data_IF_792329725820
#
_entry.id   IF_792329725820
#
_cell.length_a   1.000
_cell.length_b   1.000
_cell.length_c   1.000
_cell.angle_alpha   90.00
_cell.angle_beta   90.00
_cell.angle_gamma   90.00
#
_symmetry.space_group_name_H-M   'P 1'
#
loop_
_entity.id
_entity.type
_entity.pdbx_description
1 polymer ?
#
# COMPACT_ATOMS: atom_id res chain seq x y z
N UNK A 1 -38.44 40.05 -8.96
CA UNK A 1 -38.62 39.27 -8.14
C UNK A 1 -37.42 38.47 -9.03
N UNK A 2 -36.10 38.64 -8.45
CA UNK A 2 -35.27 37.58 -8.98
C UNK A 2 -34.19 36.92 -7.71
N UNK A 3 -34.27 36.26 -7.68
CA UNK A 3 -33.63 35.73 -6.23
C UNK A 3 -33.16 33.82 -6.80
N UNK A 4 -32.19 33.49 -7.63
CA UNK A 4 -31.20 32.70 -8.24
C UNK A 4 -29.89 32.55 -6.65
N UNK A 5 -30.14 31.48 -6.10
CA UNK A 5 -29.37 31.23 -4.73
C UNK A 5 -28.49 29.92 -5.72
N UNK A 6 -27.46 29.73 -6.06
CA UNK A 6 -26.29 28.50 -6.50
C UNK A 6 -25.55 28.61 -5.39
N UNK A 7 -25.52 27.69 -4.47
CA UNK A 7 -24.45 27.56 -3.13
C UNK A 7 -23.71 26.40 -4.06
N UNK A 8 -22.26 26.67 -4.33
CA UNK A 8 -21.30 26.64 -4.41
C UNK A 8 -20.69 26.22 -3.27
N UNK A 9 -20.32 24.84 -3.14
CA UNK A 9 -19.67 24.54 -1.89
C UNK A 9 -18.25 24.44 -2.32
N UNK A 10 -17.39 24.57 -1.76
CA UNK A 10 -15.68 24.65 -1.77
C UNK A 10 -15.25 22.87 -1.21
N UNK A 11 -15.47 22.56 -2.72
CA UNK A 11 -14.39 21.11 -1.93
C UNK A 11 -12.98 21.44 -1.59
N UNK A 12 -12.95 20.87 -0.14
CA UNK A 12 -11.77 20.63 0.08
C UNK A 12 -10.65 20.38 0.27
N UNK A 13 -9.73 20.59 0.19
CA UNK A 13 -8.21 19.99 -0.05
C UNK A 13 -8.01 18.29 0.89
N UNK A 14 -8.44 17.40 -0.11
CA UNK A 14 -7.84 16.09 0.78
C UNK A 14 -6.70 15.52 1.27
N UNK A 15 -6.65 15.42 2.51
CA UNK A 15 -4.98 15.40 3.01
C UNK A 15 -4.80 13.27 2.88
N UNK A 16 -3.28 13.14 2.28
CA UNK A 16 -2.50 12.25 1.36
C UNK A 16 -2.70 11.50 2.32
N UNK A 17 -2.67 10.24 2.05
CA UNK A 17 -2.53 9.14 2.85
C UNK A 17 -0.75 8.99 3.23
N UNK A 18 -1.01 8.46 4.38
CA UNK A 18 0.89 8.11 4.60
C UNK A 18 1.66 7.60 4.37
N UNK A 19 1.48 6.58 3.24
CA UNK A 19 2.43 5.62 2.36
C UNK A 19 2.41 6.85 0.76
N UNK A 20 1.60 7.25 0.72
CA UNK A 20 1.80 8.72 -0.36
C UNK A 20 2.63 9.92 0.25
N UNK A 21 2.39 10.10 1.28
CA UNK A 21 4.10 10.79 1.60
C UNK A 21 5.12 10.61 2.03
N UNK A 22 5.50 9.28 2.22
CA UNK A 22 6.50 8.46 1.98
C UNK A 22 7.07 8.85 0.69
N UNK A 23 6.03 8.54 -0.45
CA UNK A 23 6.91 8.92 -1.93
C UNK A 23 6.90 9.65 -2.15
N UNK A 24 6.68 11.04 -1.76
CA UNK A 24 6.84 12.10 -2.12
C UNK A 24 7.67 13.24 -1.52
N UNK A 25 8.04 12.86 -0.80
CA UNK A 25 9.78 13.36 -0.08
C UNK A 25 11.09 13.17 -1.22
N UNK A 26 10.98 13.27 -2.67
CA UNK A 26 12.45 13.04 -3.18
C UNK A 26 12.58 13.98 -4.03
N UNK A 27 11.62 14.96 -3.76
CA UNK A 27 12.15 16.34 -4.98
C UNK A 27 11.55 17.51 -4.26
N UNK A 28 13.22 18.40 -3.98
CA UNK A 28 13.66 19.58 -3.55
C UNK A 28 12.43 20.52 -4.10
N UNK A 29 12.29 21.42 -3.76
CA UNK A 29 11.82 23.00 -3.80
C UNK A 29 12.08 23.69 -2.60
N UNK A 30 13.01 24.34 -2.56
CA UNK A 30 13.53 25.15 -1.79
C UNK A 30 12.31 26.30 -1.77
N UNK A 31 12.36 27.38 -0.11
CA UNK A 31 11.04 28.08 0.08
C UNK A 31 11.89 29.21 -0.61
N UNK A 32 10.72 30.00 -1.36
CA UNK A 32 11.01 31.46 -1.81
C UNK A 32 9.32 32.18 -1.50
N UNK A 33 9.42 33.16 -0.86
CA UNK A 33 8.47 34.07 -0.61
C UNK A 33 7.73 34.97 -1.28
N UNK A 34 6.36 34.83 -1.47
CA UNK A 34 5.19 35.27 -2.27
C UNK A 34 5.04 36.72 -3.02
N UNK A 35 4.68 36.36 -4.45
CA UNK A 35 4.35 37.92 -4.98
C UNK A 35 3.82 37.46 -6.36
N UNK A 36 2.60 37.57 -6.50
CA UNK A 36 1.76 37.69 -7.24
C UNK A 36 0.93 36.34 -7.52
N UNK A 37 -0.51 36.75 -7.79
CA UNK A 37 -1.71 36.13 -8.25
C UNK A 37 -0.96 35.87 -9.32
N UNK A 38 -0.33 34.36 -9.80
CA UNK A 38 0.34 33.79 -10.94
C UNK A 38 -1.02 33.05 -11.11
N UNK A 39 -1.89 32.60 -12.34
CA UNK A 39 -2.56 31.25 -12.42
C UNK A 39 -1.59 29.72 -11.91
N UNK A 40 -2.37 29.18 -11.41
CA UNK A 40 -1.65 28.23 -10.67
C UNK A 40 -1.15 27.44 -12.50
N UNK A 41 -0.22 27.24 -12.57
CA UNK A 41 0.57 26.13 -13.98
C UNK A 41 -0.07 25.23 -13.79
N UNK A 42 -0.68 24.86 -14.76
CA UNK A 42 -1.65 23.33 -15.24
C UNK A 42 -0.80 22.69 -14.61
N UNK A 43 -1.36 21.83 -14.06
CA UNK A 43 -0.58 20.70 -13.02
C UNK A 43 -0.54 19.49 -14.35
N UNK A 44 0.42 19.34 -14.42
CA UNK A 44 0.41 18.13 -15.70
C UNK A 44 -0.35 17.12 -15.49
N UNK A 45 -1.07 16.50 -16.41
CA UNK A 45 -1.63 15.60 -16.53
C UNK A 45 -1.85 13.96 -15.73
N UNK A 46 -0.66 13.81 -15.95
CA UNK A 46 -0.49 12.36 -14.78
C UNK A 46 -0.52 13.14 -13.54
N UNK A 47 0.13 14.32 -12.45
CA UNK A 47 0.06 14.32 -11.72
C UNK A 47 -1.66 14.14 -11.02
N UNK A 48 -2.45 14.61 -12.02
CA UNK A 48 -4.03 14.25 -11.74
C UNK A 48 -4.46 12.95 -11.46
N UNK A 49 -3.75 12.26 -12.45
CA UNK A 49 -3.82 10.80 -12.64
C UNK A 49 -4.14 10.09 -11.43
N UNK A 50 -2.31 10.37 -10.96
CA UNK A 50 -1.71 9.86 -9.72
C UNK A 50 -3.08 10.53 -8.68
N UNK A 51 -3.52 11.79 -8.43
CA UNK A 51 -4.16 11.97 -7.25
C UNK A 51 -5.80 10.66 -7.68
N UNK A 52 -6.24 11.31 -9.05
CA UNK A 52 -7.22 9.88 -8.79
C UNK A 52 -7.31 8.72 -8.76
N UNK A 53 -6.05 8.43 -8.79
CA UNK A 53 -5.69 6.92 -8.42
C UNK A 53 -5.75 6.61 -6.92
N UNK A 54 -5.03 7.66 -5.62
CA UNK A 54 -5.06 7.50 -4.50
C UNK A 54 -6.25 7.80 -4.16
N UNK A 55 -7.63 8.79 -4.71
CA UNK A 55 -8.93 8.61 -4.38
C UNK A 55 -9.92 7.39 -4.83
N UNK A 56 -9.24 6.60 -5.81
CA UNK A 56 -9.63 5.28 -5.88
C UNK A 56 -10.03 5.13 -7.23
N UNK A 57 -10.68 6.58 -7.93
CA UNK A 57 -11.05 6.52 -9.16
C UNK A 57 -10.21 6.38 -10.38
N UNK A 58 -10.18 4.78 -10.47
CA UNK A 58 -9.38 4.25 -11.75
C UNK A 58 -9.76 4.27 -13.16
N UNK A 59 -10.85 4.58 -13.47
CA UNK A 59 -11.68 5.60 -14.15
C UNK A 59 -10.87 6.70 -14.87
N UNK A 60 -10.98 7.75 -13.93
CA UNK A 60 -10.91 9.09 -14.14
C UNK A 60 -9.31 9.43 -14.29
N UNK A 61 -8.66 8.47 -13.44
CA UNK A 61 -6.86 8.04 -13.51
C UNK A 61 -6.57 7.74 -14.97
N UNK A 62 -7.37 6.43 -15.30
CA UNK A 62 -6.99 6.19 -16.87
C UNK A 62 -7.63 7.15 -17.99
N UNK A 63 -8.31 8.09 -17.86
CA UNK A 63 -8.57 8.46 -19.02
C UNK A 63 -7.34 10.07 -19.11
N UNK A 64 -7.29 10.66 -17.90
CA UNK A 64 -6.00 11.57 -17.79
C UNK A 64 -4.81 10.95 -18.19
N UNK A 65 -4.51 9.55 -17.81
CA UNK A 65 -3.10 9.17 -18.50
C UNK A 65 -2.82 8.63 -19.84
N UNK A 66 -4.33 8.42 -20.92
CA UNK A 66 -4.39 8.14 -22.17
C UNK A 66 -4.37 9.87 -22.72
N UNK A 67 -5.29 11.06 -22.09
CA UNK A 67 -5.08 12.11 -23.05
C UNK A 67 -3.32 12.85 -22.55
N UNK A 68 -2.76 12.53 -21.41
CA UNK A 68 -1.67 12.53 -21.44
C UNK A 68 -0.26 12.35 -22.51
N UNK A 69 -0.65 11.14 -22.80
CA UNK A 69 0.10 10.16 -23.64
C UNK A 69 -0.17 10.71 -24.80
N UNK A 70 -1.64 11.00 -25.37
CA UNK A 70 -2.22 11.62 -26.55
C UNK A 70 -0.96 13.00 -27.06
N UNK A 71 -0.50 14.18 -26.01
CA UNK A 71 0.14 14.62 -25.75
C UNK A 71 1.21 15.01 -25.65
N UNK A 72 1.90 13.55 -25.37
CA UNK A 72 2.90 13.67 -24.98
C UNK A 72 3.64 13.69 -23.90
N UNK A 73 3.10 14.06 -22.75
CA UNK A 73 3.59 14.56 -22.07
C UNK A 73 3.80 13.22 -20.73
N UNK A 74 4.68 13.37 -19.84
CA UNK A 74 4.91 12.51 -18.62
C UNK A 74 6.34 11.74 -18.82
N UNK A 75 6.16 11.52 -19.79
CA UNK A 75 7.33 10.54 -19.85
C UNK A 75 7.54 8.94 -19.43
N UNK A 76 9.06 9.05 -18.29
CA UNK A 76 9.23 7.90 -17.30
C UNK A 76 8.13 8.05 -16.20
N UNK A 77 6.94 8.90 -15.91
CA UNK A 77 6.48 8.85 -14.66
C UNK A 77 5.26 9.08 -15.28
N UNK A 78 4.55 8.77 -16.37
CA UNK A 78 3.65 8.71 -16.98
C UNK A 78 3.37 6.91 -17.13
N UNK A 79 4.29 6.08 -17.36
CA UNK A 79 4.63 4.64 -16.93
C UNK A 79 4.29 4.54 -16.39
N UNK A 80 4.92 4.67 -15.06
CA UNK A 80 5.10 4.65 -13.39
C UNK A 80 3.53 4.58 -13.36
N UNK A 81 2.91 5.80 -13.57
CA UNK A 81 1.62 5.64 -13.05
C UNK A 81 0.70 4.60 -14.02
N UNK A 82 0.86 4.52 -15.05
CA UNK A 82 0.17 3.24 -15.86
C UNK A 82 0.31 1.73 -15.26
N UNK A 83 1.74 2.10 -14.43
CA UNK A 83 2.10 0.18 -13.68
C UNK A 83 0.97 0.24 -12.47
N UNK A 84 1.02 1.51 -11.72
CA UNK A 84 -0.13 1.45 -10.25
C UNK A 84 -1.22 1.42 -11.03
N UNK A 85 -1.80 1.96 -11.86
CA UNK A 85 -3.39 1.92 -12.34
C UNK A 85 -3.39 0.46 -12.71
N UNK A 86 -2.30 -0.27 -13.24
CA UNK A 86 -2.66 -1.83 -13.84
C UNK A 86 -2.76 -2.80 -12.63
N UNK A 87 -1.97 -2.33 -11.52
CA UNK A 87 -1.88 -3.02 -10.54
C UNK A 87 -3.30 -3.05 -9.83
N UNK A 88 -3.57 -1.77 -9.53
CA UNK A 88 -4.93 -1.50 -9.00
C UNK A 88 -6.00 -2.26 -9.05
N UNK A 89 -6.08 -2.43 -10.61
CA UNK A 89 -7.02 -3.04 -11.40
C UNK A 89 -6.88 -4.17 -11.46
N UNK A 90 -5.55 -4.89 -10.28
CA UNK A 90 -5.38 -6.54 -10.35
C UNK A 90 -5.01 -7.23 -11.77
N UNK A 91 -3.81 -6.00 -12.77
CA UNK A 91 -3.49 -6.62 -14.09
C UNK A 91 -2.45 -6.89 -13.44
N UNK A 92 -1.70 -7.47 -12.45
CA UNK A 92 -0.44 -7.55 -11.87
C UNK A 92 0.89 -8.15 -13.13
N UNK A 93 0.34 -8.48 -14.31
CA UNK A 93 1.48 -9.13 -15.21
C UNK A 93 1.65 -7.65 -15.88
N UNK A 94 0.78 -7.24 -16.15
CA UNK A 94 0.81 -5.73 -16.99
C UNK A 94 1.44 -4.90 -16.37
N UNK A 95 1.21 -4.61 -15.03
CA UNK A 95 2.16 -3.21 -14.33
C UNK A 95 3.59 -4.31 -14.64
N UNK A 96 3.98 -5.24 -14.27
CA UNK A 96 5.07 -6.00 -13.62
C UNK A 96 6.20 -5.44 -15.58
N UNK A 97 5.57 -5.59 -16.57
CA UNK A 97 6.08 -5.33 -17.68
C UNK A 97 6.71 -3.58 -17.57
N UNK A 98 5.80 -2.27 -16.79
CA UNK A 98 5.88 -1.10 -16.53
C UNK A 98 7.22 -1.00 -15.86
N UNK A 99 7.15 -1.98 -14.59
CA UNK A 99 8.02 -1.72 -13.59
C UNK A 99 9.41 -2.31 -14.18
N UNK A 100 9.54 -3.38 -14.74
CA UNK A 100 10.80 -3.81 -15.17
C UNK A 100 11.74 -3.00 -16.10
N UNK A 101 10.60 -2.00 -17.31
CA UNK A 101 10.61 -1.37 -18.24
C UNK A 101 10.98 0.14 -17.58
N UNK A 102 10.66 0.64 -16.25
CA UNK A 102 11.44 1.77 -15.47
C UNK A 102 12.72 1.29 -14.71
N UNK A 103 13.04 0.15 -14.57
CA UNK A 103 14.45 0.10 -13.80
C UNK A 103 15.51 0.37 -14.48
N UNK A 104 16.32 1.35 -13.94
CA UNK A 104 17.33 1.93 -13.72
C UNK A 104 17.18 3.12 -14.07
N UNK A 105 15.32 3.81 -14.01
CA UNK A 105 15.09 5.22 -14.58
C UNK A 105 15.14 6.12 -13.34
N UNK A 106 14.89 7.59 -14.07
CA UNK A 106 14.58 8.03 -12.59
C UNK A 106 13.30 8.12 -12.00
N UNK A 107 12.48 7.21 -12.16
CA UNK A 107 11.76 6.70 -11.19
C UNK A 107 11.77 5.64 -10.38
N UNK A 108 13.01 5.26 -10.22
CA UNK A 108 13.54 3.96 -9.69
C UNK A 108 12.76 3.84 -8.50
N UNK A 109 13.16 4.99 -7.77
CA UNK A 109 13.23 4.97 -6.01
C UNK A 109 11.67 4.94 -6.01
N UNK A 110 10.64 5.86 -6.92
CA UNK A 110 9.17 5.89 -6.53
C UNK A 110 8.87 4.22 -7.24
N UNK A 111 9.29 3.70 -7.76
CA UNK A 111 8.12 2.41 -7.97
C UNK A 111 9.14 1.14 -7.17
N UNK A 112 9.81 1.04 -6.53
CA UNK A 112 10.61 0.18 -5.83
C UNK A 112 9.26 -0.91 -4.86
N UNK A 113 9.10 0.32 -4.08
CA UNK A 113 8.01 -0.69 -3.10
C UNK A 113 6.81 -1.18 -4.19
N UNK A 114 6.01 -0.39 -4.99
CA UNK A 114 4.95 -1.03 -5.58
C UNK A 114 5.86 -2.15 -6.26
N UNK A 115 6.56 -1.66 -7.11
CA UNK A 115 7.24 -3.38 -7.98
C UNK A 115 7.66 -4.30 -6.80
N UNK A 116 8.17 -4.51 -5.49
CA UNK A 116 8.18 -5.30 -4.39
C UNK A 116 7.00 -6.43 -4.43
N UNK A 117 5.71 -5.17 -4.12
CA UNK A 117 4.16 -5.53 -3.66
C UNK A 117 3.98 -6.62 -4.91
N UNK A 118 4.09 -6.02 -5.99
CA UNK A 118 3.65 -7.04 -7.28
C UNK A 118 4.31 -8.19 -7.24
N UNK A 119 5.43 -8.23 -7.00
CA UNK A 119 5.93 -9.36 -7.18
C UNK A 119 5.41 -10.43 -6.48
N UNK A 120 4.98 -9.77 -5.12
CA UNK A 120 4.21 -11.03 -4.29
C UNK A 120 2.96 -11.46 -4.48
N UNK A 121 1.90 -10.48 -4.94
CA UNK A 121 1.32 -10.36 -5.92
C UNK A 121 0.93 -11.06 -6.88
N UNK A 122 2.38 -11.80 -7.69
CA UNK A 122 2.41 -12.83 -8.67
C UNK A 122 2.85 -13.50 -8.31
N UNK A 123 3.22 -13.76 -6.39
CA UNK A 123 3.43 -15.66 -6.49
C UNK A 123 5.23 -15.36 -6.44
N UNK A 124 6.10 -14.37 -6.89
CA UNK A 124 7.17 -14.65 -7.01
C UNK A 124 8.24 -14.23 -5.81
N UNK A 125 8.19 -14.76 -4.80
CA UNK A 125 8.42 -14.94 -3.25
C UNK A 125 10.02 -14.62 -3.39
N UNK A 126 11.16 -15.54 -4.07
CA UNK A 126 11.81 -15.41 -3.67
C UNK A 126 12.50 -13.83 -4.54
N UNK A 127 11.92 -13.78 -5.40
CA UNK A 127 12.02 -11.77 -6.04
C UNK A 127 11.41 -10.63 -4.93
N UNK A 128 10.83 -10.94 -4.54
CA UNK A 128 9.53 -9.92 -3.35
C UNK A 128 11.05 -9.98 -2.03
N UNK A 129 11.24 -10.68 -1.78
CA UNK A 129 12.02 -11.40 -0.61
C UNK A 129 13.50 -10.53 -1.21
N UNK A 130 13.88 -10.72 -2.39
CA UNK A 130 15.27 -10.42 -2.38
C UNK A 130 14.94 -8.43 -2.79
N UNK A 131 13.63 -8.02 -3.20
CA UNK A 131 13.43 -6.34 -3.46
C UNK A 131 13.06 -6.11 -1.68
N UNK A 132 12.18 -6.34 -1.40
CA UNK A 132 11.82 -6.09 0.19
C UNK A 132 13.43 -6.19 0.91
N UNK A 133 14.25 -7.27 1.23
CA UNK A 133 15.86 -6.98 1.80
C UNK A 133 16.21 -5.91 1.12
N UNK A 134 16.48 -5.51 0.46
CA UNK A 134 17.24 -4.43 -0.51
C UNK A 134 16.25 -3.04 0.13
N UNK A 135 15.40 -2.78 -0.10
CA UNK A 135 14.67 -1.63 1.15
C UNK A 135 14.90 -1.49 2.16
N UNK A 136 14.90 -2.40 2.91
CA UNK A 136 14.76 -2.42 4.09
C UNK A 136 16.32 -1.99 4.34
N UNK A 137 17.62 -2.46 3.92
CA UNK A 137 19.05 -2.08 3.97
C UNK A 137 19.31 -0.49 3.40
N UNK A 138 18.84 -0.22 2.03
CA UNK A 138 19.37 0.39 1.61
C UNK A 138 18.24 1.63 1.61
N UNK A 139 17.27 1.65 2.25
CA UNK A 139 16.04 2.96 1.58
C UNK A 139 16.71 4.11 2.63
N UNK A 140 16.77 5.10 2.08
CA UNK A 140 17.17 6.76 3.14
C UNK A 140 15.88 6.46 4.03
N UNK A 141 14.65 6.55 3.35
CA UNK A 141 13.28 6.42 4.51
C UNK A 141 12.94 5.46 5.80
N UNK A 142 13.30 6.05 6.16
CA UNK A 142 12.34 4.91 7.86
C UNK A 142 11.56 4.40 7.85
N UNK A 143 10.04 4.37 7.84
CA UNK A 143 8.77 4.30 7.25
C UNK A 143 8.81 3.24 6.28
N UNK A 144 9.41 3.39 4.87
CA UNK A 144 9.84 2.28 4.38
C UNK A 144 10.71 1.12 4.54
N UNK A 145 11.91 1.34 5.30
CA UNK A 145 12.82 0.40 6.32
C UNK A 145 11.93 -0.62 6.92
N UNK A 146 10.45 0.04 7.77
CA UNK A 146 9.59 -0.73 8.98
C UNK A 146 8.58 -1.55 7.81
N UNK A 147 8.33 -0.40 6.69
CA UNK A 147 7.07 -1.97 5.92
C UNK A 147 7.97 -2.49 4.80
N UNK A 148 8.90 -2.82 4.90
CA UNK A 148 10.00 -3.78 3.90
C UNK A 148 10.12 -4.52 4.97
N UNK A 149 10.49 -4.43 6.20
CA UNK A 149 10.72 -5.57 7.43
C UNK A 149 9.64 -6.28 7.48
N UNK A 150 8.24 -5.53 7.53
CA UNK A 150 6.71 -5.89 7.45
C UNK A 150 6.54 -7.33 6.41
N UNK A 151 7.10 -6.59 5.02
CA UNK A 151 7.12 -7.98 4.17
C UNK A 151 8.20 -8.58 4.22
N UNK A 152 8.99 -8.77 5.15
CA UNK A 152 9.91 -9.56 5.45
C UNK A 152 9.05 -10.81 6.65
N UNK A 153 8.68 -10.09 7.33
CA UNK A 153 7.70 -11.06 8.24
C UNK A 153 6.70 -11.78 7.81
N UNK A 154 6.13 -10.63 6.60
CA UNK A 154 5.02 -12.10 6.23
C UNK A 154 5.67 -12.72 5.02
N UNK A 155 6.45 -12.76 4.63
CA UNK A 155 7.30 -13.58 3.38
C UNK A 155 7.54 -15.11 4.16
N UNK A 156 8.25 -14.19 5.41
CA UNK A 156 8.81 -15.40 5.99
C UNK A 156 7.85 -16.23 6.62
N UNK A 157 6.65 -15.78 7.03
CA UNK A 157 5.44 -16.60 7.73
C UNK A 157 4.82 -17.73 6.85
N UNK A 158 4.61 -17.25 5.63
CA UNK A 158 4.25 -17.87 4.57
C UNK A 158 5.29 -18.95 3.76
N UNK A 159 6.51 -18.84 3.66
CA UNK A 159 7.93 -19.36 3.73
C UNK A 159 7.82 -20.82 4.16
N UNK A 160 7.71 -20.48 5.44
CA UNK A 160 7.60 -21.71 6.91
C UNK A 160 6.21 -22.26 6.64
N UNK A 161 5.19 -22.15 6.19
CA UNK A 161 4.24 -22.19 6.29
C UNK A 161 3.90 -23.35 4.88
N UNK A 162 4.25 -22.75 3.95
CA UNK A 162 4.55 -23.56 2.40
C UNK A 162 5.16 -24.69 2.71
N UNK A 163 6.63 -24.48 3.41
CA UNK A 163 7.55 -25.81 3.84
C UNK A 163 7.18 -26.66 5.02
N UNK A 164 6.17 -26.35 5.14
CA UNK A 164 5.46 -27.62 6.42
C UNK A 164 6.15 -27.52 7.77
N UNK A 165 6.56 -26.48 7.33
CA UNK A 165 7.38 -26.22 9.61
C UNK A 165 5.85 -26.21 10.38
N UNK A 166 6.71 -26.95 11.83
CA UNK A 166 5.35 -27.27 12.57
C UNK A 166 5.28 -25.42 13.10
N UNK A 167 4.15 -25.26 13.84
CA UNK A 167 3.64 -24.04 13.96
C UNK A 167 4.58 -23.23 15.15
N UNK A 168 4.87 -23.71 16.34
CA UNK A 168 6.44 -23.73 17.18
C UNK A 168 7.71 -23.33 16.43
N UNK A 169 7.99 -24.16 15.09
CA UNK A 169 9.16 -23.94 14.67
C UNK A 169 9.00 -22.28 13.54
N UNK A 170 7.83 -22.40 12.86
CA UNK A 170 7.47 -21.18 12.26
C UNK A 170 7.57 -19.78 12.94
N UNK A 171 6.73 -19.86 14.00
CA UNK A 171 6.36 -18.85 15.41
C UNK A 171 8.25 -18.47 15.75
N UNK A 172 8.82 -19.19 16.13
CA UNK A 172 10.65 -19.19 16.45
C UNK A 172 11.57 -18.59 15.52
N UNK A 173 10.96 -18.82 14.16
CA UNK A 173 11.37 -18.35 12.66
C UNK A 173 11.58 -16.92 12.74
N UNK A 174 9.43 -16.43 12.70
CA UNK A 174 9.08 -14.79 12.54
C UNK A 174 9.44 -14.15 13.55
N UNK A 175 9.24 -14.63 15.27
CA UNK A 175 9.93 -13.97 15.72
C UNK A 175 11.10 -13.66 15.84
N UNK A 176 12.22 -14.46 15.66
CA UNK A 176 13.75 -14.38 15.21
C UNK A 176 13.98 -13.06 14.43
N UNK A 177 12.92 -13.19 12.95
CA UNK A 177 12.98 -12.13 11.82
C UNK A 177 12.42 -10.56 12.43
N UNK A 178 11.50 -11.17 13.21
CA UNK A 178 10.81 -9.29 13.74
C UNK A 178 11.50 -8.54 14.68
N UNK A 179 12.95 -9.32 15.50
CA UNK A 179 13.77 -8.69 16.19
C UNK A 179 14.63 -7.65 15.16
N UNK A 180 14.69 -7.84 13.96
CA UNK A 180 15.59 -6.90 12.85
C UNK A 180 14.16 -5.82 12.40
N UNK A 181 13.25 -5.72 12.46
CA UNK A 181 12.52 -4.60 12.16
C UNK A 181 12.34 -3.54 13.05
N UNK A 182 12.61 -2.42 12.42
CA UNK A 182 12.55 -1.38 13.08
C UNK A 182 11.17 -0.53 12.66
N UNK A 183 10.20 -0.73 13.75
CA UNK A 183 9.17 0.05 13.19
C UNK A 183 9.42 1.49 14.22
N UNK A 184 8.43 2.19 13.04
CA UNK A 184 8.75 3.82 13.45
C UNK A 184 7.48 4.36 13.67
N UNK A 185 6.24 3.53 13.36
CA UNK A 185 4.71 4.29 13.82
C UNK A 185 4.02 3.33 14.84
N UNK A 186 3.21 3.85 15.48
CA UNK A 186 2.41 2.70 16.50
C UNK A 186 1.88 1.48 16.03
N UNK A 187 1.01 1.78 14.77
CA UNK A 187 0.71 0.53 14.02
C UNK A 187 1.86 -0.58 13.69
N UNK A 188 2.80 -0.12 13.04
CA UNK A 188 3.81 -0.80 12.75
C UNK A 188 4.75 -1.52 14.06
N UNK A 189 4.31 -0.84 15.13
CA UNK A 189 5.10 -1.43 16.45
C UNK A 189 4.40 -2.36 16.91
N UNK A 190 3.22 -2.09 16.79
CA UNK A 190 2.07 -3.40 17.34
C UNK A 190 2.10 -4.08 16.43
N UNK A 191 2.13 -4.42 14.80
CA UNK A 191 1.96 -5.38 14.12
C UNK A 191 3.33 -6.62 14.47
N UNK A 192 4.87 -5.86 14.12
CA UNK A 192 6.06 -6.06 14.89
C UNK A 192 5.77 -7.11 16.69
N UNK A 193 5.49 -6.12 17.37
CA UNK A 193 4.87 -6.85 18.74
C UNK A 193 4.00 -7.94 18.27
N UNK A 194 3.25 -8.37 17.62
CA UNK A 194 2.03 -9.28 17.51
C UNK A 194 2.97 -10.26 16.66
N UNK A 195 3.92 -10.26 15.62
CA UNK A 195 5.04 -11.13 14.64
C UNK A 195 5.76 -11.64 16.10
N UNK A 196 6.26 -10.77 17.36
CA UNK A 196 7.12 -11.10 18.49
C UNK A 196 6.14 -11.97 19.62
N UNK A 197 5.05 -12.59 19.37
CA UNK A 197 3.72 -13.06 20.23
C UNK A 197 3.67 -11.86 21.42
N UNK A 198 3.73 -10.65 21.56
CA UNK A 198 3.76 -9.94 22.57
C UNK A 198 2.81 -8.98 22.52
N UNK A 199 1.68 -9.33 21.70
CA UNK A 199 0.52 -9.09 21.69
C UNK A 199 -0.23 -9.21 20.87
N UNK A 200 -1.69 -9.47 20.41
CA UNK A 200 -2.90 -9.76 19.77
C UNK A 200 -3.47 -8.81 18.21
N UNK A 201 -3.93 -9.37 17.21
CA UNK A 201 -4.26 -8.76 16.11
C UNK A 201 -5.54 -7.50 16.53
N UNK A 202 -6.05 -7.51 18.10
CA UNK A 202 -7.26 -6.41 18.19
C UNK A 202 -6.20 -5.29 19.14
N UNK A 203 -5.26 -5.30 19.35
CA UNK A 203 -4.36 -4.06 20.12
C UNK A 203 -3.71 -3.22 18.69
N UNK A 204 -3.67 -4.04 17.41
CA UNK A 204 -2.64 -3.41 16.01
C UNK A 204 -4.15 -2.69 15.76
N UNK A 205 -5.72 -2.98 15.84
CA UNK A 205 -6.26 -1.81 14.93
C UNK A 205 -6.93 -1.20 15.58
N UNK A 206 -6.59 -1.25 17.07
CA UNK A 206 -6.72 -0.02 18.43
C UNK A 206 -5.69 0.94 17.71
N UNK A 207 -4.58 0.83 18.24
CA UNK A 207 -3.26 2.08 17.75
C UNK A 207 -3.82 2.65 16.84
N UNK A 208 -4.26 1.46 15.25
CA UNK A 208 -5.31 2.24 14.11
C UNK A 208 -5.98 3.32 14.31
N UNK A 209 -7.44 2.84 15.40
CA UNK A 209 -8.48 3.71 15.53
C UNK A 209 -7.98 5.13 16.31
N UNK A 210 -7.24 4.85 17.22
CA UNK A 210 -6.83 5.89 17.75
C UNK A 210 -5.90 6.93 17.20
N UNK A 211 -5.58 6.90 16.20
CA UNK A 211 -4.91 8.10 15.20
C UNK A 211 -5.66 8.87 15.41
N UNK A 212 -5.30 10.35 15.01
CA UNK A 212 -5.68 11.52 14.59
C UNK A 212 -5.10 11.48 12.93
N UNK A 213 -6.50 10.74 12.95
CA UNK A 213 -5.94 10.53 10.98
C UNK A 213 -7.06 10.72 10.38
N UNK A 214 -7.43 11.04 8.90
CA UNK A 214 -8.48 10.97 8.06
C UNK A 214 -9.29 9.65 7.98
N UNK A 215 -10.18 9.41 7.89
CA UNK A 215 -10.79 8.20 7.75
C UNK A 215 -10.13 7.65 6.68
N UNK A 216 -10.16 7.76 5.42
CA UNK A 216 -9.61 7.56 4.40
C UNK A 216 -8.21 6.84 4.71
N UNK A 217 -7.21 7.83 5.27
CA UNK A 217 -5.93 7.24 5.67
C UNK A 217 -6.22 5.79 6.98
N UNK A 218 -6.77 5.88 7.84
CA UNK A 218 -7.15 4.90 8.52
C UNK A 218 -7.65 3.39 7.68
N UNK A 219 -8.61 4.05 6.66
CA UNK A 219 -8.94 2.47 6.20
C UNK A 219 -7.91 2.09 5.11
N UNK A 220 -7.04 2.49 4.66
CA UNK A 220 -5.43 1.98 4.18
C UNK A 220 -4.93 1.01 5.15
N UNK A 221 -4.58 2.11 6.06
CA UNK A 221 -3.89 1.18 7.34
C UNK A 221 -4.65 -0.06 7.95
N UNK A 222 -5.95 0.24 7.98
CA UNK A 222 -6.77 -0.97 8.59
C UNK A 222 -6.93 -2.30 7.37
N UNK A 223 -6.45 -1.82 6.00
CA UNK A 223 -6.24 -2.88 4.97
C UNK A 223 -4.43 -3.15 4.93
N UNK A 224 -3.44 -2.49 5.21
CA UNK A 224 -2.40 -3.25 5.71
C UNK A 224 -2.06 -4.03 6.51
N UNK A 225 -2.76 -3.54 7.86
CA UNK A 225 -2.93 -4.46 9.30
C UNK A 225 -3.57 -5.41 8.78
N UNK A 226 -5.09 -5.46 8.05
CA UNK A 226 -5.70 -6.55 7.78
C UNK A 226 -4.98 -8.19 7.09
N UNK A 227 -3.78 -7.47 5.87
CA UNK A 227 -3.57 -8.21 5.11
C UNK A 227 -1.94 -8.89 6.44
N UNK A 228 -1.26 -7.80 7.18
CA UNK A 228 0.02 -8.63 8.01
C UNK A 228 -0.83 -9.30 9.44
N UNK A 229 -1.24 -8.74 10.07
CA UNK A 229 -2.00 -9.40 11.20
C UNK A 229 -3.13 -10.92 10.62
N UNK A 230 -3.24 -10.79 9.80
CA UNK A 230 -4.31 -11.99 9.31
C UNK A 230 -2.69 -12.72 8.54
N UNK A 231 -2.21 -13.01 8.05
CA UNK A 231 -0.84 -13.58 7.11
C UNK A 231 -0.13 -14.50 8.94
N UNK A 232 -0.04 -13.34 10.01
CA UNK A 232 0.03 -14.38 11.27
C UNK A 232 -0.38 -15.23 11.68
N UNK A 233 -1.90 -14.75 11.31
CA UNK A 233 -2.98 -16.29 12.05
C UNK A 233 -3.05 -17.11 11.26
N UNK A 234 -2.64 -17.00 10.04
CA UNK A 234 -3.23 -17.83 8.62
C UNK A 234 -1.52 -18.41 8.93
N UNK A 235 -0.89 -18.37 8.88
CA UNK A 235 0.64 -18.90 8.40
C UNK A 235 1.34 -19.25 9.89
N UNK A 236 1.42 -18.38 10.63
CA UNK A 236 2.28 -19.23 12.14
C UNK A 236 1.48 -19.24 12.93
N UNK A 237 -0.02 -18.91 13.45
CA UNK A 237 -0.86 -19.76 14.68
C UNK A 237 -1.87 -21.14 13.39
N UNK A 238 -2.05 -20.88 12.79
CA UNK A 238 -3.07 -22.00 12.05
C UNK A 238 -4.31 -21.87 12.24
N UNK A 239 -4.22 -20.71 12.61
CA UNK A 239 -6.06 -20.10 12.92
C UNK A 239 -6.37 -19.68 11.76
N UNK A 240 -6.81 -20.26 10.61
CA UNK A 240 -7.26 -19.78 9.29
C UNK A 240 -8.79 -19.31 9.47
N UNK A 241 -9.47 -19.81 10.36
CA UNK A 241 -11.16 -18.96 10.52
C UNK A 241 -10.53 -17.87 11.46
N UNK A 242 -9.63 -17.09 12.54
CA UNK A 242 -9.28 -15.99 12.49
C UNK A 242 -8.54 -15.33 11.44
N UNK A 243 -7.93 -15.76 10.37
CA UNK A 243 -7.39 -15.28 9.68
C UNK A 243 -8.48 -14.31 8.42
N UNK A 244 -9.26 -15.56 8.00
CA UNK A 244 -10.56 -15.17 7.13
C UNK A 244 -11.23 -13.98 7.83
N UNK A 245 -11.55 -14.16 8.84
CA UNK A 245 -12.18 -13.03 9.85
C UNK A 245 -11.62 -11.80 9.40
N UNK A 246 -10.75 -11.60 9.53
CA UNK A 246 -9.57 -10.63 9.98
C UNK A 246 -9.36 -10.00 8.01
N UNK A 247 -9.00 -10.65 7.93
CA UNK A 247 -9.17 -10.37 5.86
C UNK A 247 -10.77 -10.02 5.70
N UNK A 248 -11.94 -10.87 5.88
CA UNK A 248 -13.33 -9.92 5.88
C UNK A 248 -13.22 -8.71 6.22
N UNK A 249 -12.81 -8.31 7.41
CA UNK A 249 -13.20 -7.10 8.27
C UNK A 249 -12.24 -6.42 7.47
N UNK A 250 -11.07 -6.15 7.24
CA UNK A 250 -10.13 -5.24 6.40
C UNK A 250 -10.98 -5.29 4.85
N UNK A 251 -11.95 -5.71 4.20
CA UNK A 251 -12.02 -5.79 2.97
C UNK A 251 -14.52 -5.19 3.12
N UNK A 252 -14.45 -5.32 4.01
CA UNK A 252 -15.65 -4.95 4.61
C UNK A 252 -16.14 -3.59 5.20
N UNK A 253 -15.07 -3.14 5.29
CA UNK A 253 -15.21 -1.91 6.16
C UNK A 253 -15.19 -0.89 4.90
N UNK A 254 -14.88 -1.45 3.90
CA UNK A 254 -14.83 -0.89 2.53
C UNK A 254 -16.84 -0.75 1.87
N UNK A 255 -17.48 -1.36 2.37
CA UNK A 255 -19.40 -1.40 1.61
C UNK A 255 -19.69 -0.31 2.41
N UNK A 256 -19.44 0.83 3.04
CA UNK A 256 -19.83 1.86 3.41
C UNK A 256 -19.63 3.24 2.78
N UNK A 257 -18.51 3.27 2.13
CA UNK A 257 -18.00 4.50 1.27
C UNK A 257 -17.47 3.78 -0.08
N UNK A 258 -18.26 4.66 -1.01
CA UNK A 258 -18.14 4.40 -2.55
C UNK A 258 -16.76 4.29 -3.05
N UNK A 259 -15.82 5.17 -2.21
CA UNK A 259 -14.33 5.03 -3.09
C UNK A 259 -13.52 4.20 -2.57
N UNK A 260 -12.62 3.70 -3.60
CA UNK A 260 -12.22 2.08 -2.83
C UNK A 260 -10.59 2.94 -2.51
N UNK A 261 -10.06 1.70 -1.69
CA UNK A 261 -8.74 2.52 -0.65
C UNK A 261 -7.66 2.03 -1.76
N UNK A 262 -6.45 3.00 -1.58
CA UNK A 262 -5.26 3.25 -2.59
C UNK A 262 -4.49 2.07 -1.71
N UNK A 263 -4.71 1.58 -0.76
CA UNK A 263 -3.33 0.23 -0.26
C UNK A 263 -3.35 -0.90 -1.32
N UNK A 264 -1.76 -1.38 -1.44
CA UNK A 264 -1.45 -1.63 -2.41
C UNK A 264 -1.19 -3.21 -1.73
N UNK A 265 -1.99 -3.41 -0.70
CA UNK A 265 -2.02 -4.70 -0.02
C UNK A 265 -3.18 -5.66 -0.33
N UNK A 266 -4.19 -4.46 -0.72
CA UNK A 266 -5.71 -4.66 -1.13
C UNK A 266 -5.54 -6.17 -2.23
N UNK A 267 -5.02 -6.45 -2.98
CA UNK A 267 -5.13 -7.05 -4.11
C UNK A 267 -4.98 -8.61 -3.55
N UNK A 268 -3.39 -8.85 -2.86
CA UNK A 268 -3.21 -9.75 -1.64
C UNK A 268 -4.11 -10.65 -1.23
N UNK A 269 -4.81 -9.41 -0.14
CA UNK A 269 -5.80 -9.84 0.89
C UNK A 269 -7.24 -9.89 0.27
N UNK A 270 -7.06 -9.87 -1.54
CA UNK A 270 -8.72 -10.41 -1.70
C UNK A 270 -7.95 -11.93 -2.24
N UNK A 271 -6.72 -12.46 -2.89
CA UNK A 271 -6.59 -13.41 -3.01
C UNK A 271 -6.18 -14.74 -1.87
N UNK A 272 -6.11 -14.18 -0.69
CA UNK A 272 -5.56 -14.71 0.44
C UNK A 272 -7.20 -14.93 1.16
N UNK A 273 -7.86 -14.04 1.12
CA UNK A 273 -9.40 -14.15 1.88
C UNK A 273 -10.22 -14.49 0.64
N UNK A 274 -10.05 -15.41 -0.40
CA UNK A 274 -10.73 -16.71 -1.41
C UNK A 274 -10.14 -17.52 -1.46
N UNK A 275 -8.43 -17.90 -1.28
CA UNK A 275 -7.89 -18.98 -0.86
C UNK A 275 -8.60 -19.62 0.30
N UNK A 276 -8.77 -18.93 1.83
CA UNK A 276 -9.28 -19.72 2.60
C UNK A 276 -10.50 -19.87 2.80
N UNK A 277 -11.38 -19.24 1.54
CA UNK A 277 -12.94 -19.65 1.52
C UNK A 277 -13.17 -20.66 0.67
N UNK A 278 -11.82 -21.21 -0.41
CA UNK A 278 -11.78 -22.52 -0.83
C UNK A 278 -11.64 -23.48 -0.01
N UNK A 279 -10.86 -23.66 0.32
CA UNK A 279 -10.06 -24.31 1.63
C UNK A 279 -10.94 -24.73 2.77
N UNK A 280 -12.14 -24.09 3.34
CA UNK A 280 -12.94 -24.31 3.99
C UNK A 280 -14.37 -25.17 3.70
N UNK A 281 -14.35 -25.41 2.00
CA UNK A 281 -15.39 -25.83 1.94
C UNK A 281 -14.77 -27.50 1.21
#
# INVERSE_FOLDING_TARGET
MNLTSKLSCPRRPGALSMLAIALLIGSGVALADPVGAAKQPAQPMVLLAHQQLLEGDLGAAQALLREAAAEGQGGTRALAEQAFLEDANGRHMRARQFYDALKGSDQSAVIAVPSAVNLTALARFDLARNAFADLQKHSSNPQVKAYAGLWGLWLGARGASDAGLKPDAAKARVQKLARSVKAVTPQQRALVALYQGKTDSSAVFAEIDALQAPEAVKRDLRTEAGLFAGAYLDYVRQDHAGALRLYQRALYQRALDQSRPSAMERPLLIQSSRALQLSSR
#
